data_IF_029098197468
#
_entry.id   IF_029098197468
#
_cell.length_a   1.000
_cell.length_b   1.000
_cell.length_c   1.000
_cell.angle_alpha   90.00
_cell.angle_beta   90.00
_cell.angle_gamma   90.00
#
_symmetry.space_group_name_H-M   'P 1'
#
loop_
_entity.id
_entity.type
_entity.pdbx_description
1 polymer ?
#
# COMPACT_ATOMS: atom_id res chain seq x y z
N UNK A 1 -4.63 -30.87 -16.50
CA UNK A 1 -3.50 -30.23 -15.96
C UNK A 1 -3.26 -29.96 -14.74
N UNK A 2 -2.21 -29.59 -14.61
CA UNK A 2 -2.12 -29.55 -12.33
C UNK A 2 -2.00 -27.93 -12.19
N UNK A 3 -2.84 -27.78 -11.12
CA UNK A 3 -2.71 -25.96 -10.69
C UNK A 3 -1.75 -26.24 -10.05
N UNK A 4 -1.04 -24.80 -10.62
CA UNK A 4 -0.11 -24.30 -9.54
C UNK A 4 -0.82 -23.42 -8.41
N UNK A 5 -0.38 -23.57 -7.06
CA UNK A 5 -0.65 -23.01 -6.16
C UNK A 5 0.21 -22.15 -5.79
N UNK A 6 0.08 -20.70 -6.14
CA UNK A 6 0.83 -19.86 -5.94
C UNK A 6 0.79 -18.98 -4.28
N UNK A 7 1.77 -19.20 -3.59
CA UNK A 7 1.95 -18.58 -2.19
C UNK A 7 2.63 -16.97 -2.43
N UNK A 8 1.49 -16.44 -2.08
CA UNK A 8 1.70 -15.14 -2.23
C UNK A 8 1.87 -14.11 -1.05
N UNK A 9 3.16 -13.85 -0.80
CA UNK A 9 3.10 -13.14 0.87
C UNK A 9 3.78 -11.58 0.35
N UNK A 10 2.41 -11.12 1.48
CA UNK A 10 2.26 -9.51 0.91
C UNK A 10 3.11 -9.24 2.43
N UNK A 11 4.53 -8.37 1.98
CA UNK A 11 5.46 -7.98 2.91
C UNK A 11 5.29 -6.26 3.24
N UNK A 12 5.16 -5.90 4.18
CA UNK A 12 4.81 -4.21 4.00
C UNK A 12 3.61 -3.58 4.28
N UNK A 13 3.20 -4.17 3.67
CA UNK A 13 1.91 -3.65 3.13
C UNK A 13 0.46 -3.23 4.72
N UNK A 14 0.91 -4.58 5.18
CA UNK A 14 0.05 -3.80 6.90
C UNK A 14 0.56 -3.14 7.59
N UNK A 15 1.70 -2.97 7.69
CA UNK A 15 2.48 -1.55 7.87
C UNK A 15 2.18 0.12 7.65
N UNK A 16 1.72 -0.52 6.17
CA UNK A 16 1.50 0.67 5.89
C UNK A 16 0.12 0.92 5.48
N UNK A 17 -0.89 0.21 4.91
CA UNK A 17 -2.22 0.24 4.88
C UNK A 17 -2.96 0.32 6.50
N UNK A 18 -2.44 -0.12 7.47
CA UNK A 18 -2.76 0.20 8.76
C UNK A 18 -3.17 2.05 9.04
N UNK A 19 -1.94 2.35 8.89
CA UNK A 19 -1.67 3.90 9.75
C UNK A 19 -2.47 4.63 8.70
N UNK A 20 -2.29 4.17 7.11
CA UNK A 20 -3.29 5.27 6.00
C UNK A 20 -4.45 5.02 6.23
N UNK A 21 -5.09 4.05 6.59
CA UNK A 21 -6.66 4.36 7.03
C UNK A 21 -6.83 5.19 7.93
N UNK A 22 -6.28 4.51 9.29
CA UNK A 22 -6.23 5.75 10.42
C UNK A 22 -6.14 7.01 10.16
N UNK A 23 -4.71 7.66 9.56
CA UNK A 23 -5.03 9.27 9.12
C UNK A 23 -6.38 9.79 8.04
N UNK A 24 -6.47 8.36 7.05
CA UNK A 24 -7.48 8.90 6.52
C UNK A 24 -9.00 9.03 7.09
N UNK A 25 -9.18 8.29 8.10
CA UNK A 25 -10.64 8.74 9.20
C UNK A 25 -10.37 9.85 9.75
N UNK A 26 -9.22 9.91 10.12
CA UNK A 26 -8.68 11.27 11.24
C UNK A 26 -8.71 12.84 10.47
N UNK A 27 -8.39 12.36 8.76
CA UNK A 27 -8.68 13.61 8.21
C UNK A 27 -10.29 13.69 7.76
N UNK A 28 -10.96 13.18 8.09
CA UNK A 28 -12.52 13.38 7.88
C UNK A 28 -13.30 14.10 8.91
N UNK A 29 -12.69 14.37 9.62
CA UNK A 29 -13.41 15.08 10.72
C UNK A 29 -12.82 16.77 10.27
N UNK A 30 -12.17 16.80 9.47
CA UNK A 30 -11.69 18.51 8.97
C UNK A 30 -12.80 18.87 7.49
N UNK A 31 -13.42 19.83 7.63
CA UNK A 31 -14.45 19.69 6.29
C UNK A 31 -13.53 21.10 5.69
N UNK A 32 -12.26 21.70 5.82
CA UNK A 32 -11.35 22.64 5.20
C UNK A 32 -10.81 21.51 4.41
N UNK A 33 -10.71 20.13 4.56
CA UNK A 33 -9.50 19.52 3.39
C UNK A 33 -10.62 18.79 2.87
N UNK A 34 -9.96 18.50 1.50
CA UNK A 34 -10.05 17.73 0.14
C UNK A 34 -10.15 16.93 0.32
N UNK A 35 -11.48 15.86 0.94
CA UNK A 35 -11.00 14.57 1.57
C UNK A 35 -11.05 13.53 0.18
N UNK A 36 -11.90 14.03 -0.92
CA UNK A 36 -11.76 13.12 -1.85
C UNK A 36 -10.63 13.24 -2.92
N UNK A 37 -9.68 13.98 -3.15
CA UNK A 37 -8.55 14.79 -3.66
C UNK A 37 -7.71 13.43 -3.26
N UNK A 38 -7.86 13.23 -1.43
CA UNK A 38 -6.75 11.97 -0.84
C UNK A 38 -7.22 10.84 -1.27
N UNK A 39 -8.56 10.66 -1.17
CA UNK A 39 -8.99 9.32 -1.39
C UNK A 39 -8.80 8.44 -2.79
N UNK A 40 -8.87 10.07 -3.49
CA UNK A 40 -7.97 9.43 -5.43
C UNK A 40 -6.67 9.29 -5.58
N UNK A 41 -6.26 10.14 -4.44
CA UNK A 41 -4.42 9.98 -4.71
C UNK A 41 -4.04 9.00 -4.03
N UNK A 42 -4.67 8.29 -3.27
CA UNK A 42 -4.26 6.76 -2.78
C UNK A 42 -5.25 5.72 -3.56
N UNK A 43 -5.88 6.18 -4.26
CA UNK A 43 -6.79 4.69 -5.30
C UNK A 43 -5.69 4.53 -6.20
N UNK A 44 -5.41 6.03 -7.07
CA UNK A 44 -4.29 5.90 -8.22
C UNK A 44 -2.94 5.52 -7.92
N UNK A 45 -2.39 5.92 -6.16
CA UNK A 45 -1.00 4.69 -6.09
C UNK A 45 -1.28 3.32 -5.84
N UNK A 46 -2.76 3.04 -5.54
CA UNK A 46 -2.67 1.34 -5.62
C UNK A 46 -2.73 0.57 -6.38
N UNK A 47 -2.85 1.31 -8.04
CA UNK A 47 -2.44 0.49 -9.02
C UNK A 47 -0.78 0.37 -9.05
N UNK A 48 0.12 0.73 -8.71
CA UNK A 48 1.39 0.77 -8.77
C UNK A 48 2.06 -0.57 -7.65
N UNK A 49 1.23 -1.66 -7.72
CA UNK A 49 1.51 -2.83 -6.85
C UNK A 49 2.62 -3.67 -7.28
N UNK A 50 3.99 -3.33 -7.00
CA UNK A 50 5.14 -4.55 -8.00
C UNK A 50 4.70 -5.37 -7.07
N UNK A 51 4.67 -6.57 -8.25
CA UNK A 51 4.85 -8.15 -7.51
C UNK A 51 6.30 -8.57 -8.53
N UNK A 52 7.13 -9.06 -7.50
CA UNK A 52 8.62 -9.64 -7.30
C UNK A 52 8.22 -11.10 -7.67
N UNK A 53 9.39 -11.97 -8.30
CA UNK A 53 9.09 -13.73 -7.97
C UNK A 53 10.28 -13.79 -7.75
N UNK A 54 10.85 -14.89 -6.78
CA UNK A 54 12.19 -15.20 -6.96
C UNK A 54 12.72 -16.14 -7.93
N UNK A 55 13.29 -15.75 -9.07
CA UNK A 55 14.08 -16.40 -10.07
C UNK A 55 14.68 -17.74 -9.51
N UNK A 56 15.79 -17.96 -8.20
CA UNK A 56 16.30 -19.19 -7.58
C UNK A 56 14.90 -19.91 -7.15
N UNK A 57 13.88 -19.64 -6.73
CA UNK A 57 12.95 -20.55 -6.02
C UNK A 57 12.26 -21.19 -6.98
N UNK A 58 11.88 -19.87 -8.08
CA UNK A 58 10.99 -20.51 -9.24
C UNK A 58 11.81 -21.78 -10.16
N UNK A 59 12.88 -21.50 -10.42
CA UNK A 59 14.07 -22.50 -10.87
C UNK A 59 13.64 -24.00 -10.42
N UNK A 60 13.43 -23.84 -8.56
CA UNK A 60 13.58 -25.26 -8.22
C UNK A 60 11.86 -25.92 -8.05
N UNK A 61 11.42 -25.03 -8.90
CA UNK A 61 10.30 -25.44 -8.54
C UNK A 61 9.06 -24.63 -7.34
N UNK A 62 9.79 -23.98 -7.17
CA UNK A 62 8.80 -23.35 -5.58
C UNK A 62 8.43 -21.67 -6.03
N UNK A 63 7.10 -21.45 -6.27
CA UNK A 63 6.75 -20.53 -6.89
C UNK A 63 6.41 -19.33 -5.52
N UNK A 64 7.27 -18.64 -5.28
CA UNK A 64 7.45 -17.71 -4.26
C UNK A 64 7.01 -16.46 -4.79
N UNK A 65 5.61 -15.46 -4.26
CA UNK A 65 5.79 -14.33 -4.61
C UNK A 65 5.83 -12.80 -3.71
N UNK A 66 6.26 -12.09 -4.11
CA UNK A 66 6.28 -11.07 -2.90
C UNK A 66 5.51 -10.24 -3.44
N UNK A 67 4.61 -9.45 -2.85
CA UNK A 67 3.93 -7.61 -3.47
C UNK A 67 4.19 -6.98 -2.58
N UNK A 68 5.11 -5.57 -3.33
CA UNK A 68 5.71 -4.72 -2.25
C UNK A 68 4.48 -3.31 -2.50
N UNK A 69 4.26 -2.73 -1.87
CA UNK A 69 3.95 -1.38 -2.39
C UNK A 69 4.63 -0.58 -3.21
N UNK A 70 3.83 0.39 -3.80
CA UNK A 70 4.90 1.07 -4.92
C UNK A 70 5.45 2.29 -3.82
N UNK A 71 6.28 2.62 -4.95
CA UNK A 71 6.98 3.78 -4.67
C UNK A 71 5.90 5.40 -4.18
N UNK A 72 5.19 5.12 -5.08
CA UNK A 72 3.78 6.19 -5.22
C UNK A 72 3.25 6.11 -3.91
N UNK A 73 2.54 5.25 -3.61
CA UNK A 73 2.15 4.50 -2.58
C UNK A 73 2.59 4.91 -1.05
N UNK A 74 4.20 4.69 -1.20
CA UNK A 74 4.59 4.78 0.28
C UNK A 74 4.86 6.39 0.73
N UNK A 75 5.08 6.85 -0.45
CA UNK A 75 5.35 8.68 -0.59
C UNK A 75 3.78 9.32 0.03
N UNK A 76 2.91 8.97 -1.01
CA UNK A 76 1.57 9.76 -0.54
C UNK A 76 1.14 9.16 0.97
N UNK A 77 1.21 8.10 1.35
CA UNK A 77 1.26 7.08 3.18
C UNK A 77 2.15 8.53 3.87
N UNK A 78 3.22 8.46 3.44
CA UNK A 78 4.26 9.74 4.27
C UNK A 78 3.48 10.87 4.21
N UNK A 79 3.16 11.56 3.02
CA UNK A 79 2.34 12.70 3.34
C UNK A 79 1.13 12.97 3.96
N UNK A 80 0.39 12.15 3.68
CA UNK A 80 -0.97 11.73 4.50
C UNK A 80 -0.44 11.70 5.82
N UNK A 81 0.06 11.20 6.67
CA UNK A 81 0.67 11.09 8.39
C UNK A 81 0.96 12.58 8.67
N UNK A 82 1.86 12.88 7.66
CA UNK A 82 2.39 14.47 8.33
C UNK A 82 1.54 15.05 8.45
N UNK A 83 1.08 15.03 7.39
CA UNK A 83 -0.81 16.04 7.43
C UNK A 83 -1.48 15.73 8.61
N UNK A 84 -1.52 14.51 8.68
CA UNK A 84 -2.82 14.22 10.06
C UNK A 84 -1.80 14.58 11.19
N UNK A 85 -0.50 14.65 11.74
CA UNK A 85 0.15 14.97 12.45
C UNK A 85 0.27 16.25 12.62
N UNK A 86 0.23 17.11 11.71
CA UNK A 86 0.21 18.81 11.86
C UNK A 86 -1.12 18.98 12.10
N UNK A 87 -1.87 18.40 11.82
CA UNK A 87 -3.28 19.01 11.99
C UNK A 87 -3.89 18.69 13.73
N UNK A 88 -2.70 17.61 14.12
CA UNK A 88 -3.03 17.39 15.94
C UNK A 88 -2.53 18.06 16.55
N UNK A 89 -1.48 18.37 16.42
CA UNK A 89 -0.56 19.15 16.84
C UNK A 89 -1.37 20.78 17.67
#
# INVERSE_FOLDING_TARGET
>A
MAKLEMEVSVEGLQDLVRPLVEAMQSLEHFPELPLQVFRDLVANSLHDIAVSFDGAALAAGDLRGVCRPGRNLELVTAALLALNAYLHR
#
